data_IF_953197200532
#
_entry.id   IF_953197200532
#
_cell.length_a   1.000
_cell.length_b   1.000
_cell.length_c   1.000
_cell.angle_alpha   90.00
_cell.angle_beta   90.00
_cell.angle_gamma   90.00
#
_symmetry.space_group_name_H-M   'P 1'
#
loop_
_entity.id
_entity.type
_entity.pdbx_description
1 polymer ?
#
# COMPACT_ATOMS: atom_id res chain seq x y z
N UNK A 1 2.73 1.79 33.10
CA UNK A 1 3.54 3.08 32.48
C UNK A 1 2.48 3.52 30.97
N UNK A 2 2.09 2.70 30.53
CA UNK A 2 1.38 1.92 29.26
C UNK A 2 0.15 2.26 29.00
N UNK A 3 -0.64 2.81 29.63
CA UNK A 3 -2.20 3.15 29.42
C UNK A 3 -2.18 4.82 28.71
N UNK A 4 -1.23 5.27 29.35
CA UNK A 4 -1.77 6.74 28.59
C UNK A 4 -1.07 6.81 26.98
N UNK A 5 0.01 6.49 26.86
CA UNK A 5 0.51 5.96 25.84
C UNK A 5 0.14 5.70 24.52
N UNK A 6 -0.77 4.42 24.68
CA UNK A 6 -1.53 3.84 23.38
C UNK A 6 -2.90 4.57 23.63
N UNK A 7 -3.61 5.23 24.58
CA UNK A 7 -4.12 6.27 24.10
C UNK A 7 -4.20 7.53 23.18
N UNK A 8 -2.84 7.90 23.82
CA UNK A 8 -2.37 9.04 22.51
C UNK A 8 -2.27 8.59 20.95
N UNK A 9 -1.61 7.65 21.41
CA UNK A 9 -1.11 7.20 19.90
C UNK A 9 -2.73 6.75 19.00
N UNK A 10 -3.53 6.08 19.75
CA UNK A 10 -5.07 5.71 19.24
C UNK A 10 -5.63 7.10 18.58
N UNK A 11 -5.63 8.25 19.59
CA UNK A 11 -5.96 9.51 19.40
C UNK A 11 -5.24 10.57 18.05
N UNK A 12 -3.85 10.06 17.54
CA UNK A 12 -3.00 10.45 16.58
C UNK A 12 -3.87 10.42 15.58
N UNK A 13 -4.31 8.19 15.37
CA UNK A 13 -4.52 7.86 14.25
C UNK A 13 -6.29 8.40 14.05
N UNK A 14 -6.94 8.34 15.04
CA UNK A 14 -8.58 9.14 14.88
C UNK A 14 -8.22 10.71 14.21
N UNK A 15 -7.47 11.23 14.52
CA UNK A 15 -7.04 12.31 13.79
C UNK A 15 -6.77 12.37 12.58
N UNK A 16 -5.80 11.60 12.53
CA UNK A 16 -5.48 11.46 10.71
C UNK A 16 -6.73 10.99 9.72
N UNK A 17 -6.71 9.91 10.69
CA UNK A 17 -8.64 9.18 9.76
C UNK A 17 -9.20 10.50 9.63
N UNK A 18 -9.83 11.50 10.35
CA UNK A 18 -10.66 12.45 10.71
C UNK A 18 -10.23 13.32 9.61
N UNK A 19 -8.73 14.10 9.89
CA UNK A 19 -8.03 14.52 8.44
C UNK A 19 -8.37 14.40 7.42
N UNK A 20 -8.02 12.77 6.49
CA UNK A 20 -8.01 12.76 5.59
C UNK A 20 -9.36 12.16 4.80
N UNK A 21 -10.46 12.06 5.64
CA UNK A 21 -11.83 11.47 5.36
C UNK A 21 -12.48 12.36 5.23
N UNK A 22 -12.54 13.54 6.06
CA UNK A 22 -12.62 15.07 6.13
C UNK A 22 -12.55 15.99 4.66
N UNK A 23 -10.73 15.89 4.18
CA UNK A 23 -10.81 16.09 3.66
C UNK A 23 -10.95 15.51 1.81
N UNK A 24 -11.15 14.35 1.97
CA UNK A 24 -11.96 13.52 0.23
C UNK A 24 -13.05 14.42 0.26
N UNK A 25 -14.22 14.61 1.40
CA UNK A 25 -15.67 14.78 1.15
C UNK A 25 -15.59 16.12 0.95
N UNK A 26 -15.11 17.07 1.67
CA UNK A 26 -15.29 18.93 1.62
C UNK A 26 -14.86 19.53 0.10
N UNK A 27 -14.11 18.84 -0.47
CA UNK A 27 -14.17 19.19 -2.50
C UNK A 27 -15.37 18.83 -3.47
N UNK A 28 -15.95 18.07 -2.39
CA UNK A 28 -17.12 17.32 -3.43
C UNK A 28 -18.27 17.75 -2.73
N UNK A 29 -18.09 18.97 -1.87
CA UNK A 29 -19.50 19.90 -1.49
C UNK A 29 -19.67 21.02 -2.58
N UNK A 30 -20.71 21.01 -3.30
CA UNK A 30 -20.57 21.85 -4.82
C UNK A 30 -21.34 23.31 -3.92
N UNK A 31 -21.87 23.38 -2.82
CA UNK A 31 -21.79 24.65 -2.48
C UNK A 31 -20.39 25.32 -1.92
N UNK A 32 -19.45 24.73 -1.68
CA UNK A 32 -18.13 25.29 -1.47
C UNK A 32 -17.41 25.91 -2.30
N UNK A 33 -17.44 26.83 -2.99
CA UNK A 33 -16.70 26.90 -4.07
C UNK A 33 -15.44 27.36 -4.54
N UNK A 34 -14.41 28.38 -3.57
CA UNK A 34 -13.16 28.42 -3.66
C UNK A 34 -12.07 27.80 -2.99
N UNK A 35 -12.48 28.21 -1.26
CA UNK A 35 -11.67 27.73 -0.89
C UNK A 35 -11.26 26.28 -0.16
N UNK A 36 -11.94 25.49 -1.01
CA UNK A 36 -12.48 23.58 -0.55
C UNK A 36 -11.36 22.91 -1.20
N UNK A 37 -10.74 23.53 -2.42
CA UNK A 37 -9.31 22.67 -2.29
C UNK A 37 -8.01 22.76 -1.55
N UNK A 38 -7.90 24.24 -0.91
CA UNK A 38 -6.93 24.64 0.16
C UNK A 38 -7.12 24.08 1.39
N UNK A 39 -8.88 23.80 1.87
CA UNK A 39 -9.06 22.83 2.81
C UNK A 39 -8.63 21.56 2.91
N UNK A 40 -8.87 20.97 1.28
CA UNK A 40 -8.73 19.35 1.46
C UNK A 40 -7.35 19.41 1.70
N UNK A 41 -6.58 19.95 0.88
CA UNK A 41 -4.65 19.95 1.12
C UNK A 41 -4.13 20.27 2.63
N UNK A 42 -5.47 21.39 3.02
CA UNK A 42 -4.15 22.05 4.02
C UNK A 42 -4.91 20.04 5.63
N UNK A 43 -6.13 19.86 5.58
CA UNK A 43 -6.68 18.48 5.83
C UNK A 43 -5.60 17.19 5.47
N UNK A 44 -4.92 16.85 3.91
CA UNK A 44 -4.12 16.29 3.76
C UNK A 44 -2.63 16.18 4.89
N UNK A 45 -2.35 17.90 4.96
CA UNK A 45 -0.86 17.97 5.24
C UNK A 45 -0.83 18.11 6.53
N UNK A 46 -2.16 17.98 7.75
CA UNK A 46 -2.29 17.67 9.19
C UNK A 46 -2.58 16.33 8.99
N UNK A 47 -2.90 15.51 8.50
CA UNK A 47 -3.54 13.59 8.79
C UNK A 47 -1.85 13.14 8.16
N UNK A 48 -1.32 14.32 7.40
CA UNK A 48 0.38 13.32 6.89
C UNK A 48 1.44 14.06 8.03
N UNK A 49 1.35 15.12 9.13
CA UNK A 49 2.05 15.23 10.24
C UNK A 49 1.75 14.58 11.29
N UNK A 50 0.76 14.36 11.23
CA UNK A 50 -0.04 13.77 12.33
C UNK A 50 0.66 12.03 11.97
N UNK A 51 0.76 11.23 10.87
CA UNK A 51 1.62 9.80 10.63
C UNK A 51 2.90 9.88 11.31
N UNK A 52 3.79 11.44 10.38
CA UNK A 52 5.13 11.46 11.16
C UNK A 52 5.05 11.50 12.87
N UNK A 53 4.46 12.20 13.36
CA UNK A 53 4.09 11.98 14.57
C UNK A 53 4.32 11.19 15.39
N UNK A 54 2.97 9.86 14.74
CA UNK A 54 2.50 9.32 15.33
C UNK A 54 3.67 8.20 14.96
N UNK A 55 4.25 7.70 13.81
CA UNK A 55 5.35 7.14 13.60
C UNK A 55 6.62 7.10 14.66
N UNK A 56 6.76 8.49 15.05
CA UNK A 56 7.93 9.00 15.54
C UNK A 56 7.80 8.14 16.91
N UNK A 57 6.60 8.53 17.56
CA UNK A 57 6.50 7.84 18.83
C UNK A 57 5.72 6.53 18.86
N UNK A 58 5.30 5.05 18.01
CA UNK A 58 5.65 4.14 17.56
C UNK A 58 7.36 3.42 17.62
N UNK A 59 7.80 4.37 17.86
CA UNK A 59 9.19 3.68 17.78
C UNK A 59 9.85 3.28 19.10
N UNK A 60 9.34 4.44 20.54
CA UNK A 60 9.67 4.27 21.77
C UNK A 60 8.84 2.72 22.33
N UNK A 61 7.62 2.54 22.19
CA UNK A 61 7.24 1.72 22.95
C UNK A 61 8.38 0.40 22.47
N UNK A 62 8.55 -0.48 23.42
CA UNK A 62 9.18 -1.95 23.57
C UNK A 62 8.15 -3.17 22.99
N UNK A 63 6.77 -3.03 22.59
CA UNK A 63 5.56 -3.70 22.11
C UNK A 63 5.49 -2.80 21.33
N UNK A 64 4.38 -3.86 20.30
CA UNK A 64 3.25 -3.14 19.16
C UNK A 64 2.17 -2.46 19.76
N UNK A 65 1.92 -1.73 19.49
CA UNK A 65 0.22 -1.39 19.57
C UNK A 65 -0.68 -1.80 18.46
N UNK A 66 -1.82 -2.30 19.54
CA UNK A 66 -3.14 -2.78 19.16
C UNK A 66 -3.78 -1.96 19.44
N UNK A 67 -5.19 -2.04 18.08
CA UNK A 67 -6.24 -1.64 19.01
C UNK A 67 -7.48 -2.17 18.13
N UNK A 68 -8.83 -2.23 18.54
CA UNK A 68 -10.11 -2.52 17.81
C UNK A 68 -10.64 -1.29 17.60
N UNK A 69 -10.85 -0.75 16.61
CA UNK A 69 -12.05 0.71 16.68
C UNK A 69 -13.16 0.01 16.55
N UNK A 70 -13.70 -1.05 15.97
CA UNK A 70 -15.10 -1.22 15.47
C UNK A 70 -14.86 -3.09 15.68
N UNK A 71 -15.81 -4.19 15.72
CA UNK A 71 -16.30 -5.03 15.84
C UNK A 71 -17.57 -5.67 15.21
N UNK A 72 -17.55 -5.76 14.04
CA UNK A 72 -18.72 -6.30 13.12
C UNK A 72 -19.45 -7.70 13.48
N UNK A 73 -20.50 -7.91 14.07
CA UNK A 73 -20.78 -9.05 14.55
C UNK A 73 -21.00 -9.99 13.44
N UNK A 74 -21.14 -11.44 13.31
CA UNK A 74 -21.23 -12.67 12.22
C UNK A 74 -22.81 -12.19 12.04
N UNK A 75 -22.93 -11.92 10.58
CA UNK A 75 -24.36 -11.68 9.73
C UNK A 75 -24.57 -12.93 9.24
N UNK A 76 -23.68 -13.76 9.18
CA UNK A 76 -24.32 -15.39 8.69
C UNK A 76 -23.82 -16.20 8.94
N UNK A 77 -24.17 -17.33 8.99
CA UNK A 77 -23.73 -18.96 9.29
C UNK A 77 -22.28 -19.16 8.24
N UNK A 78 -21.18 -19.33 8.57
CA UNK A 78 -20.16 -19.68 7.76
C UNK A 78 -18.88 -18.74 7.79
N UNK A 79 -19.43 -16.94 7.82
CA UNK A 79 -18.95 -15.64 7.66
C UNK A 79 -18.26 -16.06 9.10
N UNK A 80 -17.06 -15.30 8.90
CA UNK A 80 -15.69 -14.87 9.31
C UNK A 80 -15.90 -13.32 10.51
N UNK A 81 -15.66 -13.27 11.43
CA UNK A 81 -16.14 -11.72 11.85
C UNK A 81 -15.04 -11.09 11.42
N UNK A 82 -15.13 -9.67 11.32
CA UNK A 82 -14.51 -8.32 10.48
C UNK A 82 -14.63 -7.78 11.68
N UNK A 83 -13.13 -7.33 11.90
CA UNK A 83 -12.71 -5.94 12.57
C UNK A 83 -12.12 -5.17 11.88
N UNK A 84 -12.49 -3.76 12.29
CA UNK A 84 -11.30 -2.83 12.07
C UNK A 84 -10.62 -2.86 13.41
N UNK A 85 -9.75 -3.13 12.88
CA UNK A 85 -8.51 -3.36 14.30
C UNK A 85 -6.94 -3.05 13.03
N UNK A 86 -6.47 -2.24 14.12
CA UNK A 86 -5.26 -1.62 13.19
C UNK A 86 -3.89 -2.26 14.70
N UNK A 87 -2.78 -1.95 13.90
CA UNK A 87 -1.44 -2.44 14.46
C UNK A 87 -0.35 -1.44 13.88
N UNK A 88 0.09 -1.26 15.03
CA UNK A 88 1.81 -0.61 14.76
C UNK A 88 2.84 -0.85 15.40
N UNK A 89 3.48 -1.13 14.29
CA UNK A 89 4.93 -1.81 15.32
C UNK A 89 6.17 -0.42 14.53
N UNK A 90 7.70 -0.93 15.50
CA UNK A 90 8.26 0.05 14.84
C UNK A 90 8.94 -0.48 13.15
N UNK A 91 8.43 -1.41 12.22
CA UNK A 91 8.57 -1.08 10.48
C UNK A 91 7.25 -0.84 10.25
N UNK A 92 6.12 -0.28 10.84
CA UNK A 92 4.71 0.69 10.44
C UNK A 92 5.52 1.96 11.04
N UNK A 93 6.14 2.21 11.99
CA UNK A 93 6.51 3.43 12.61
C UNK A 93 7.60 3.96 11.81
N UNK A 94 8.14 3.44 10.86
CA UNK A 94 9.15 3.79 9.53
C UNK A 94 8.39 3.84 8.76
N UNK A 95 7.69 3.09 7.63
CA UNK A 95 6.97 3.61 6.84
C UNK A 95 5.70 4.69 7.09
N UNK A 96 5.19 5.12 8.80
CA UNK A 96 4.38 5.89 8.64
C UNK A 96 5.22 7.42 8.74
N UNK A 97 6.93 7.45 9.29
CA UNK A 97 7.19 8.46 8.95
C UNK A 97 7.39 8.93 7.82
N UNK A 98 8.13 7.86 6.69
CA UNK A 98 8.20 7.98 5.42
C UNK A 98 7.01 8.86 4.48
N UNK A 99 6.30 7.98 4.65
CA UNK A 99 4.90 8.37 3.79
C UNK A 99 4.25 9.85 4.51
N UNK A 100 4.11 9.89 5.49
CA UNK A 100 3.30 11.28 6.43
C UNK A 100 4.76 12.25 5.56
N UNK A 101 6.24 11.82 5.33
CA UNK A 101 7.07 13.16 5.56
C UNK A 101 7.13 13.35 3.63
N UNK A 102 7.08 12.67 2.80
CA UNK A 102 6.57 12.64 1.64
C UNK A 102 5.43 12.92 1.12
N UNK A 103 4.25 12.82 1.78
CA UNK A 103 2.86 13.55 1.55
C UNK A 103 2.73 14.98 2.36
N UNK A 104 3.67 15.58 2.56
CA UNK A 104 3.42 17.02 3.36
C UNK A 104 4.67 17.36 2.26
N UNK A 105 5.24 17.07 1.25
CA UNK A 105 6.21 17.47 0.19
C UNK A 105 4.81 17.74 -0.87
N UNK A 106 4.32 16.20 -1.16
CA UNK A 106 3.37 16.36 -1.95
C UNK A 106 2.12 17.02 -1.95
N UNK A 107 1.82 17.88 -0.62
CA UNK A 107 0.86 18.85 -0.48
C UNK A 107 1.36 20.04 -1.01
N UNK A 108 2.65 20.75 -0.72
CA UNK A 108 2.99 21.70 -1.21
C UNK A 108 3.61 22.07 -2.50
N UNK A 109 3.57 20.55 -3.37
CA UNK A 109 3.70 21.15 -4.46
C UNK A 109 2.35 21.23 -5.11
N UNK A 110 1.02 20.25 -4.99
CA UNK A 110 -0.02 19.56 -5.24
C UNK A 110 -0.83 21.26 -5.09
N UNK A 111 -0.11 22.19 -4.29
CA UNK A 111 -1.16 23.24 -4.25
C UNK A 111 -0.68 24.34 -5.15
N UNK A 112 0.68 24.19 -5.59
CA UNK A 112 0.79 25.55 -7.19
C UNK A 112 0.31 24.65 -8.21
N UNK A 113 0.13 23.24 -8.29
CA UNK A 113 -0.04 22.31 -9.60
C UNK A 113 -1.23 22.30 -10.05
N UNK A 114 -2.39 22.16 -8.91
CA UNK A 114 -4.17 22.60 -8.86
C UNK A 114 -4.51 23.57 -9.31
N UNK A 115 -3.67 24.56 -9.36
CA UNK A 115 -4.63 26.14 -9.82
C UNK A 115 -4.89 25.91 -11.39
N UNK A 116 -3.79 25.49 -12.31
CA UNK A 116 -4.46 25.15 -13.87
C UNK A 116 -5.12 24.13 -14.01
N UNK A 117 -5.88 23.37 -13.37
CA UNK A 117 -6.49 22.40 -13.56
C UNK A 117 -7.93 22.18 -13.60
N UNK A 118 -8.74 21.93 -14.53
CA UNK A 118 -10.07 22.09 -14.54
C UNK A 118 -10.83 21.26 -13.25
N UNK A 119 -10.48 20.18 -13.05
CA UNK A 119 -10.35 19.49 -12.05
C UNK A 119 -10.38 18.74 -10.77
N UNK A 120 -9.94 20.32 -10.24
CA UNK A 120 -9.05 20.70 -9.20
C UNK A 120 -9.41 19.89 -8.16
N UNK A 121 -10.52 19.52 -8.06
CA UNK A 121 -11.37 19.34 -6.78
C UNK A 121 -11.55 18.16 -6.40
N UNK A 122 -11.94 17.55 -7.34
CA UNK A 122 -11.66 16.00 -7.68
C UNK A 122 -10.56 15.37 -7.40
N UNK A 123 -9.44 15.94 -7.78
CA UNK A 123 -8.07 15.63 -7.86
C UNK A 123 -7.17 15.73 -6.23
N UNK A 124 -7.99 16.95 -5.42
CA UNK A 124 -8.03 17.05 -3.76
C UNK A 124 -8.19 16.56 -3.41
N UNK A 125 -10.16 15.88 -3.86
CA UNK A 125 -10.42 14.76 -2.62
C UNK A 125 -9.65 13.38 -3.00
N UNK A 126 -9.29 13.11 -4.00
CA UNK A 126 -8.75 11.77 -4.18
C UNK A 126 -7.31 11.57 -4.11
N UNK A 127 -6.72 12.80 -4.25
CA UNK A 127 -5.52 12.69 -3.16
C UNK A 127 -5.25 12.25 -2.01
N UNK A 128 -6.43 12.61 -0.81
CA UNK A 128 -6.95 12.31 0.29
C UNK A 128 -7.27 11.11 0.37
N UNK A 129 -7.97 10.85 -0.20
CA UNK A 129 -8.30 9.34 -0.24
C UNK A 129 -6.89 8.48 -0.56
N UNK A 130 -6.41 8.61 -1.51
CA UNK A 130 -5.35 7.81 -1.82
C UNK A 130 -4.17 7.96 -0.54
N UNK A 131 -4.14 8.98 0.26
CA UNK A 131 -3.17 8.41 1.03
C UNK A 131 -3.50 8.18 2.21
N UNK A 132 -4.77 8.01 2.56
CA UNK A 132 -5.65 7.57 3.81
C UNK A 132 -5.83 6.06 3.40
N UNK A 133 -5.27 5.61 1.62
CA UNK A 133 -5.30 3.96 1.54
C UNK A 133 -3.96 3.75 1.95
N UNK A 134 -3.05 4.38 1.66
CA UNK A 134 -1.53 4.16 2.07
C UNK A 134 -1.27 3.74 3.24
N UNK A 135 -2.39 4.90 4.03
CA UNK A 135 -1.91 4.61 5.54
C UNK A 135 -2.68 3.40 6.27
N UNK A 136 -4.15 3.26 5.64
CA UNK A 136 -4.70 1.80 6.24
C UNK A 136 -4.00 0.69 6.10
N UNK A 137 -3.47 0.61 4.76
CA UNK A 137 -2.44 -0.33 4.80
C UNK A 137 -1.60 -0.74 5.43
N UNK A 138 -0.86 0.28 5.55
CA UNK A 138 0.39 0.31 7.03
C UNK A 138 -0.45 -0.13 7.81
N UNK A 139 -1.30 -0.22 8.49
CA UNK A 139 -1.69 -0.30 9.87
C UNK A 139 -2.64 -1.16 10.40
N UNK A 140 -3.28 -1.66 9.03
CA UNK A 140 -3.99 -3.03 8.93
C UNK A 140 -3.76 -3.87 9.49
N UNK A 141 -4.93 -4.45 10.56
CA UNK A 141 -4.38 -5.69 11.16
C UNK A 141 -4.90 -6.81 10.67
N UNK A 142 -5.73 -6.49 9.61
CA UNK A 142 -6.51 -7.82 9.15
C UNK A 142 -6.60 -8.18 8.01
N UNK A 143 -7.06 -9.44 7.30
CA UNK A 143 -6.29 -9.41 5.61
C UNK A 143 -7.56 -8.76 4.88
N UNK A 144 -8.80 -8.42 5.44
CA UNK A 144 -9.47 -7.98 4.58
C UNK A 144 -9.66 -6.50 4.43
N UNK A 145 -9.35 -5.60 5.89
CA UNK A 145 -8.86 -4.55 5.21
C UNK A 145 -7.42 -4.03 4.83
N UNK A 146 -6.66 -5.01 4.72
CA UNK A 146 -5.16 -4.85 3.81
C UNK A 146 -5.40 -5.20 2.47
N UNK A 147 -5.99 -6.15 2.10
CA UNK A 147 -6.73 -6.16 0.44
C UNK A 147 -7.32 -5.03 0.01
N UNK A 148 -8.22 -4.69 1.03
CA UNK A 148 -9.28 -3.64 0.90
C UNK A 148 -8.16 -2.04 0.54
N UNK A 149 -8.07 -1.83 0.97
CA UNK A 149 -6.75 -0.63 1.42
C UNK A 149 -5.91 -1.00 0.28
N UNK A 150 -5.16 -1.62 -0.78
CA UNK A 150 -4.15 -2.07 -1.40
C UNK A 150 -5.28 -1.50 -2.74
N UNK A 151 -6.19 -2.36 -2.54
CA UNK A 151 -7.32 -1.77 -3.93
C UNK A 151 -7.88 -0.17 -4.09
N UNK A 152 -8.16 0.39 -2.87
CA UNK A 152 -8.26 1.63 -2.99
C UNK A 152 -7.09 2.39 -3.27
N UNK A 153 -5.80 2.00 -3.06
CA UNK A 153 -4.73 2.68 -3.64
C UNK A 153 -4.46 2.21 -5.00
N UNK A 154 -4.84 1.30 -5.07
CA UNK A 154 -5.31 1.29 -7.02
C UNK A 154 -6.32 2.06 -7.64
N UNK A 155 -7.59 1.77 -7.04
CA UNK A 155 -8.47 3.03 -7.90
C UNK A 155 -8.25 4.00 -7.67
N UNK A 156 -7.72 4.72 -6.45
CA UNK A 156 -7.27 6.33 -6.14
C UNK A 156 -6.25 6.63 -7.39
N UNK A 157 -5.14 5.90 -7.44
CA UNK A 157 -3.98 5.89 -8.16
C UNK A 157 -4.58 6.09 -9.97
N UNK A 158 -5.62 5.37 -9.98
CA UNK A 158 -6.23 4.63 -11.92
C UNK A 158 -6.61 5.95 -11.85
N UNK A 159 -7.91 6.87 -11.07
CA UNK A 159 -8.31 7.73 -11.29
C UNK A 159 -7.15 8.93 -11.58
N UNK A 160 -5.98 9.12 -10.75
CA UNK A 160 -5.10 9.73 -10.98
C UNK A 160 -4.17 10.41 -12.50
N UNK A 161 -4.40 9.00 -12.95
CA UNK A 161 -3.68 8.66 -14.27
C UNK A 161 -4.71 9.13 -15.67
N UNK A 162 -6.11 8.74 -14.96
CA UNK A 162 -7.37 8.72 -15.89
C UNK A 162 -7.69 10.47 -15.90
N UNK A 163 -7.12 11.02 -15.13
CA UNK A 163 -7.22 12.72 -14.99
C UNK A 163 -6.64 12.72 -16.46
N UNK A 164 -5.13 12.51 -16.84
CA UNK A 164 -4.55 13.14 -18.16
C UNK A 164 -5.36 13.16 -19.19
N UNK A 165 -5.50 11.60 -19.01
CA UNK A 165 -6.69 11.50 -20.69
C UNK A 165 -7.97 12.13 -20.93
N UNK A 166 -8.51 12.38 -19.63
CA UNK A 166 -9.44 13.32 -19.87
C UNK A 166 -9.37 15.13 -19.95
N UNK A 167 -7.73 15.21 -19.55
CA UNK A 167 -7.13 17.02 -19.90
C UNK A 167 -7.37 16.88 -21.46
N UNK A 168 -6.36 15.47 -22.05
CA UNK A 168 -5.99 15.64 -23.65
C UNK A 168 -7.60 15.19 -24.44
N UNK A 169 -8.60 15.11 -23.69
CA UNK A 169 -10.23 14.77 -24.50
C UNK A 169 -10.30 16.17 -25.02
N UNK A 170 -9.78 17.04 -23.83
CA UNK A 170 -10.50 18.84 -23.70
C UNK A 170 -9.75 19.55 -24.63
N UNK A 171 -8.76 19.06 -24.98
CA UNK A 171 -7.66 19.64 -25.84
C UNK A 171 -7.69 19.10 -27.55
N UNK A 172 -7.07 20.41 -28.61
CA UNK A 172 -7.82 20.45 -29.64
C UNK A 172 -6.23 20.39 -30.50
N UNK A 173 -5.54 20.51 -29.20
CA UNK A 173 -3.80 20.18 -30.14
C UNK A 173 -3.26 19.03 -30.16
N UNK A 174 -4.02 17.97 -29.09
CA UNK A 174 -3.31 16.99 -29.10
C UNK A 174 -3.98 15.57 -30.04
N UNK A 175 -2.70 14.57 -30.74
CA UNK A 175 -2.91 14.13 -31.31
C UNK A 175 -4.05 12.82 -30.75
N UNK A 176 -4.58 11.94 -31.66
CA UNK A 176 -5.56 11.10 -31.88
C UNK A 176 -4.22 9.81 -31.04
N UNK A 177 -3.54 9.37 -31.37
CA UNK A 177 -2.50 8.49 -30.99
C UNK A 177 -2.34 9.33 -29.50
N UNK A 178 -1.77 10.39 -29.18
CA UNK A 178 -1.48 10.39 -27.73
C UNK A 178 -2.73 10.33 -26.48
N UNK A 179 -4.06 10.43 -26.96
CA UNK A 179 -5.50 10.14 -26.19
C UNK A 179 -5.53 9.06 -26.79
N UNK A 180 -5.25 7.80 -26.91
CA UNK A 180 -4.85 6.22 -27.13
C UNK A 180 -4.21 5.71 -26.22
N UNK A 181 -2.55 6.07 -26.11
CA UNK A 181 -2.08 5.88 -25.41
C UNK A 181 -2.07 5.79 -24.04
N UNK A 182 -2.71 7.12 -23.03
CA UNK A 182 -2.99 7.94 -22.55
C UNK A 182 -4.01 6.65 -21.69
N UNK A 183 -5.19 6.52 -22.05
CA UNK A 183 -6.55 5.48 -22.42
C UNK A 183 -5.62 3.79 -21.70
N UNK A 184 -4.53 3.26 -22.56
CA UNK A 184 -3.29 2.40 -22.87
C UNK A 184 -3.35 2.34 -21.33
N UNK A 185 -2.52 3.11 -20.59
CA UNK A 185 -1.83 3.01 -19.47
C UNK A 185 -2.12 3.13 -18.63
N UNK A 186 -3.74 3.65 -18.59
CA UNK A 186 -5.00 3.41 -17.85
C UNK A 186 -5.02 2.17 -17.45
N UNK A 187 -5.57 1.80 -18.48
CA UNK A 187 -5.79 0.61 -18.32
C UNK A 187 -4.83 -0.88 -18.40
N UNK A 188 -3.43 -0.79 -18.77
CA UNK A 188 -2.51 -1.30 -18.49
C UNK A 188 -2.33 -1.24 -16.64
N UNK A 189 -2.45 -0.68 -16.34
CA UNK A 189 -2.20 -0.24 -14.90
C UNK A 189 -2.85 -0.93 -13.67
N UNK A 190 -5.03 -1.06 -13.96
CA UNK A 190 -5.31 -1.39 -13.74
C UNK A 190 -5.41 -3.50 -14.08
N UNK A 191 -4.85 -3.85 -15.11
CA UNK A 191 -4.82 -5.07 -15.31
C UNK A 191 -3.80 -5.62 -14.04
N UNK A 192 -2.40 -4.80 -14.30
CA UNK A 192 -1.35 -5.60 -13.34
C UNK A 192 -1.65 -5.62 -11.84
N UNK A 193 -2.54 -4.22 -11.57
CA UNK A 193 -2.98 -4.23 -10.25
C UNK A 193 -3.58 -5.25 -9.68
N UNK A 194 -4.71 -5.00 -10.54
CA UNK A 194 -5.95 -6.62 -10.21
C UNK A 194 -4.95 -7.67 -10.19
N UNK A 195 -4.56 -8.09 -11.04
CA UNK A 195 -3.94 -9.72 -11.46
C UNK A 195 -2.87 -9.88 -10.22
N UNK A 196 -2.46 -8.60 -9.62
CA UNK A 196 -1.83 -8.62 -7.92
C UNK A 196 -2.30 -8.80 -7.02
N UNK A 197 -3.23 -8.07 -6.80
CA UNK A 197 -4.69 -7.81 -5.96
C UNK A 197 -5.32 -9.93 -6.21
N UNK A 198 -5.27 -10.18 -6.87
CA UNK A 198 -6.04 -11.40 -7.20
C UNK A 198 -5.23 -12.76 -6.35
N UNK A 199 -3.72 -12.85 -6.76
CA UNK A 199 -2.83 -13.69 -6.31
C UNK A 199 -2.60 -13.63 -5.01
N UNK A 200 -2.81 -12.01 -4.15
CA UNK A 200 -2.49 -12.19 -3.07
C UNK A 200 -4.05 -12.55 -1.85
N UNK A 201 -4.97 -12.29 -2.74
CA UNK A 201 -6.43 -12.79 -2.17
C UNK A 201 -6.44 -14.06 -1.96
N UNK A 202 -5.87 -14.65 -3.23
CA UNK A 202 -5.61 -16.29 -2.48
C UNK A 202 -4.73 -16.13 -1.66
N UNK A 203 -3.83 -16.07 -1.70
CA UNK A 203 -2.37 -16.43 -0.91
C UNK A 203 -3.28 -15.88 0.64
N UNK A 204 -3.63 -15.36 1.19
CA UNK A 204 -4.22 -14.47 2.19
C UNK A 204 -5.61 -15.49 2.38
N UNK A 205 -6.15 -15.91 1.51
CA UNK A 205 -7.41 -16.80 1.86
C UNK A 205 -6.82 -18.00 2.43
N UNK A 206 -5.55 -18.51 1.53
CA UNK A 206 -5.12 -19.96 1.89
C UNK A 206 -4.21 -19.73 3.74
N UNK A 207 -3.72 -19.39 4.26
CA UNK A 207 -3.13 -18.74 5.43
C UNK A 207 -4.11 -18.08 6.40
N UNK A 208 -5.69 -17.85 5.86
CA UNK A 208 -6.35 -17.96 7.15
C UNK A 208 -7.27 -18.84 7.19
N UNK A 209 -7.33 -20.01 6.14
CA UNK A 209 -7.77 -21.29 6.32
C UNK A 209 -6.74 -22.34 6.89
N UNK A 210 -5.42 -21.99 6.71
CA UNK A 210 -4.85 -22.70 7.77
C UNK A 210 -4.81 -22.12 9.54
N UNK A 211 -5.26 -21.37 9.84
CA UNK A 211 -5.48 -20.92 11.27
C UNK A 211 -6.44 -21.69 11.98
N UNK A 212 -7.23 -22.59 11.15
CA UNK A 212 -8.46 -23.22 11.55
C UNK A 212 -9.16 -22.30 12.66
N UNK A 213 -9.14 -21.26 12.62
CA UNK A 213 -10.08 -20.25 13.90
C UNK A 213 -10.84 -19.41 12.98
N UNK A 214 -11.76 -18.81 13.97
CA UNK A 214 -12.98 -18.31 13.48
C UNK A 214 -12.34 -16.70 12.96
N UNK A 215 -11.59 -16.42 13.60
CA UNK A 215 -10.64 -15.41 13.53
C UNK A 215 -9.78 -15.51 12.61
N UNK A 216 -9.49 -16.66 11.99
CA UNK A 216 -8.53 -16.46 11.01
C UNK A 216 -7.62 -15.36 9.96
N UNK A 217 -8.59 -14.68 9.80
CA UNK A 217 -8.57 -12.94 8.91
C UNK A 217 -7.92 -12.30 9.62
N UNK A 218 -7.88 -12.01 10.80
CA UNK A 218 -7.11 -11.37 11.58
C UNK A 218 -5.51 -11.83 12.02
N UNK A 219 -4.92 -10.58 11.71
CA UNK A 219 -3.35 -11.05 11.35
C UNK A 219 -2.66 -11.41 12.70
N UNK A 220 -3.21 -11.30 14.13
CA UNK A 220 -2.54 -11.71 15.52
C UNK A 220 -2.32 -12.81 15.39
N UNK A 221 -3.77 -13.49 14.82
CA UNK A 221 -4.18 -14.90 14.69
C UNK A 221 -3.76 -15.40 13.88
N UNK A 222 -3.28 -14.75 12.48
CA UNK A 222 -1.89 -15.78 11.63
C UNK A 222 -0.47 -15.75 12.05
N UNK A 223 -0.19 -14.54 13.02
CA UNK A 223 1.30 -14.78 13.73
C UNK A 223 1.20 -15.51 14.41
N UNK A 224 0.15 -15.82 15.62
CA UNK A 224 0.71 -17.12 16.31
C UNK A 224 0.68 -18.59 15.88
N UNK A 225 0.15 -18.70 14.73
CA UNK A 225 -0.08 -19.80 14.29
C UNK A 225 0.84 -19.91 13.29
N UNK A 226 1.78 -18.85 12.83
CA UNK A 226 2.12 -19.02 11.39
C UNK A 226 3.82 -19.86 11.56
N UNK A 227 4.44 -20.41 12.92
CA UNK A 227 5.35 -21.34 13.21
C UNK A 227 4.61 -23.36 12.83
N UNK A 228 3.36 -23.01 12.95
CA UNK A 228 2.63 -24.31 12.83
C UNK A 228 2.87 -24.44 11.15
N UNK A 229 2.60 -23.85 10.06
CA UNK A 229 2.49 -23.67 8.87
C UNK A 229 3.25 -24.56 8.16
N UNK A 230 4.26 -24.00 8.60
CA UNK A 230 5.84 -24.86 8.04
C UNK A 230 6.25 -26.12 7.99
N UNK A 231 5.60 -26.78 9.52
CA UNK A 231 5.77 -28.07 10.22
C UNK A 231 4.73 -29.05 9.44
N UNK A 232 4.51 -30.16 8.50
CA UNK A 232 3.41 -30.91 8.82
C UNK A 232 2.70 -31.06 7.33
N UNK A 233 1.03 -31.37 7.22
CA UNK A 233 0.59 -31.61 6.14
C UNK A 233 0.59 -30.23 5.43
N UNK A 234 0.33 -29.09 6.01
CA UNK A 234 0.26 -27.91 5.31
C UNK A 234 1.67 -26.78 4.56
N UNK A 235 2.35 -27.56 4.88
CA UNK A 235 3.82 -27.46 3.78
C UNK A 235 3.45 -26.86 2.65
N UNK A 236 2.90 -27.84 2.19
CA UNK A 236 2.74 -27.60 0.40
C UNK A 236 1.52 -25.83 0.13
N UNK A 237 0.68 -25.60 1.15
CA UNK A 237 -0.22 -24.72 1.01
C UNK A 237 0.81 -23.33 1.46
N UNK A 238 2.01 -23.78 2.62
CA UNK A 238 2.87 -22.44 2.61
C UNK A 238 3.48 -22.22 1.56
N UNK A 239 4.55 -23.31 0.72
CA UNK A 239 5.02 -22.75 -0.71
C UNK A 239 3.90 -22.17 -1.54
N UNK A 240 2.72 -22.70 -2.06
CA UNK A 240 1.41 -21.94 -2.22
C UNK A 240 1.73 -19.94 -1.89
N UNK A 241 1.58 -20.24 -0.52
CA UNK A 241 1.31 -18.63 -0.29
C UNK A 241 2.81 -17.87 -0.54
N UNK A 242 3.44 -18.77 -0.10
CA UNK A 242 5.07 -17.78 -0.53
C UNK A 242 5.25 -17.64 -2.13
N UNK A 243 4.81 -18.50 -2.75
CA UNK A 243 5.02 -18.20 -4.25
C UNK A 243 3.61 -16.90 -4.67
N UNK A 244 2.54 -17.40 -3.99
CA UNK A 244 1.61 -16.57 -4.50
C UNK A 244 1.57 -14.79 -4.39
N UNK A 245 2.38 -14.99 -2.93
CA UNK A 245 2.68 -13.44 -1.74
C UNK A 245 4.18 -13.20 -2.85
N UNK A 246 5.21 -13.55 -3.51
CA UNK A 246 5.90 -13.56 -3.77
C UNK A 246 6.14 -12.31 -5.21
N UNK A 247 4.75 -13.38 -6.67
CA UNK A 247 4.30 -12.83 -7.66
C UNK A 247 3.28 -11.59 -7.69
N UNK A 248 2.52 -11.93 -6.29
CA UNK A 248 0.91 -10.87 -6.09
C UNK A 248 1.97 -9.52 -5.55
N UNK A 249 2.71 -9.45 -4.39
CA UNK A 249 3.77 -8.38 -4.15
C UNK A 249 4.56 -7.80 -5.02
N UNK A 250 5.06 -8.56 -5.89
CA UNK A 250 6.22 -8.47 -6.86
C UNK A 250 5.47 -7.54 -7.97
N UNK A 251 4.46 -7.92 -8.73
CA UNK A 251 3.65 -7.03 -9.41
C UNK A 251 3.24 -5.57 -8.76
N UNK A 252 3.26 -5.76 -7.64
CA UNK A 252 2.93 -4.30 -6.45
C UNK A 252 4.41 -3.82 -6.42
N UNK A 253 5.43 -4.51 -6.51
CA UNK A 253 6.49 -3.83 -6.44
C UNK A 253 7.13 -2.94 -7.95
N UNK A 254 6.59 -3.73 -8.36
CA UNK A 254 7.06 -3.44 -10.21
C UNK A 254 7.97 -3.99 -10.20
N UNK A 255 8.07 -5.14 -10.01
CA UNK A 255 9.57 -6.61 -9.88
C UNK A 255 9.84 -6.73 -11.34
N UNK A 256 10.38 -7.27 -12.16
CA UNK A 256 10.99 -7.91 -13.33
C UNK A 256 9.69 -9.45 -13.66
N UNK A 257 8.99 -9.73 -14.85
CA UNK A 257 9.08 -8.59 -16.04
C UNK A 257 8.05 -7.53 -15.90
N UNK A 258 7.67 -7.57 -15.06
CA UNK A 258 5.82 -7.13 -14.69
C UNK A 258 6.41 -5.16 -14.67
N UNK A 259 7.18 -5.31 -14.28
CA UNK A 259 7.90 -4.30 -13.66
C UNK A 259 7.90 -2.87 -15.10
N UNK A 260 7.34 -3.12 -16.30
CA UNK A 260 6.57 -2.19 -17.44
C UNK A 260 5.70 -1.10 -17.59
N UNK A 261 4.96 -1.80 -16.39
CA UNK A 261 3.59 -1.28 -16.47
C UNK A 261 3.79 0.56 -15.46
N UNK A 262 4.97 0.62 -14.65
CA UNK A 262 5.75 1.48 -14.18
C UNK A 262 5.93 3.05 -14.91
N UNK A 263 7.10 2.22 -15.92
CA UNK A 263 7.05 3.42 -16.72
C UNK A 263 5.72 3.89 -17.76
N UNK A 264 5.12 2.69 -17.95
CA UNK A 264 3.84 3.27 -18.64
C UNK A 264 2.91 4.10 -18.32
N UNK A 265 2.90 4.19 -16.92
CA UNK A 265 1.65 4.84 -16.48
C UNK A 265 2.63 6.42 -15.87
N UNK A 266 3.47 6.78 -16.01
CA UNK A 266 4.44 7.52 -14.81
C UNK A 266 4.27 8.61 -15.62
N UNK A 267 4.40 9.11 -16.97
CA UNK A 267 4.04 10.11 -17.76
C UNK A 267 2.58 10.36 -17.64
N UNK A 268 1.43 10.24 -16.96
CA UNK A 268 -0.07 10.37 -17.12
C UNK A 268 -0.24 10.95 -15.46
N UNK A 269 0.29 10.30 -14.83
CA UNK A 269 0.07 10.80 -13.58
C UNK A 269 0.72 12.41 -12.92
N UNK A 270 -0.11 12.64 -12.24
CA UNK A 270 0.95 14.59 -11.81
C UNK A 270 2.07 13.82 -10.85
N UNK A 271 2.84 15.34 -10.70
CA UNK A 271 4.27 15.47 -10.39
C UNK A 271 4.10 14.84 -9.18
N UNK A 272 4.01 15.02 -8.46
CA UNK A 272 3.57 14.86 -6.67
C UNK A 272 3.35 13.39 -6.64
N UNK A 273 1.95 13.06 -7.80
CA UNK A 273 1.73 11.33 -7.10
C UNK A 273 2.73 10.44 -8.07
N UNK A 274 3.53 10.76 -8.72
CA UNK A 274 4.88 10.25 -9.52
C UNK A 274 5.38 9.96 -8.37
N UNK A 275 6.22 11.29 -7.50
CA UNK A 275 7.20 11.22 -6.61
C UNK A 275 6.49 10.01 -5.80
N UNK A 276 5.08 10.51 -4.56
CA UNK A 276 5.10 9.70 -4.19
C UNK A 276 4.68 7.64 -4.20
N UNK A 277 4.49 7.36 -5.58
CA UNK A 277 4.49 5.90 -6.09
C UNK A 277 5.89 5.53 -5.98
N UNK A 278 6.95 6.02 -6.62
CA UNK A 278 8.35 5.70 -6.35
C UNK A 278 8.72 5.79 -5.16
N UNK A 279 8.86 6.77 -4.40
CA UNK A 279 9.19 6.92 -3.20
C UNK A 279 8.54 5.75 -2.07
N UNK A 280 6.87 5.94 -1.95
CA UNK A 280 6.09 4.90 -1.15
C UNK A 280 5.41 3.96 -1.15
N UNK A 281 4.58 4.35 -2.60
CA UNK A 281 3.39 3.26 -2.72
C UNK A 281 4.51 1.77 -3.58
N UNK A 282 5.04 2.00 -3.95
CA UNK A 282 5.78 0.64 -4.58
C UNK A 282 6.04 -0.22 -3.40
N UNK A 283 6.85 0.77 -2.12
CA UNK A 283 7.24 0.24 -1.18
C UNK A 283 6.49 -0.36 0.04
N UNK A 284 5.27 0.46 0.07
CA UNK A 284 4.48 -0.28 0.96
C UNK A 284 3.35 -1.22 0.42
N UNK A 285 3.10 -0.84 -0.84
CA UNK A 285 2.45 -1.80 -1.23
C UNK A 285 2.53 -3.39 -1.89
N UNK A 286 4.49 -3.10 -2.25
CA UNK A 286 5.14 -4.29 -2.39
C UNK A 286 5.93 -4.90 -1.56
N UNK A 287 7.03 -4.01 -1.05
CA UNK A 287 8.05 -4.28 0.12
C UNK A 287 7.59 -4.92 1.23
N UNK A 288 6.47 -4.03 1.67
CA UNK A 288 6.43 -3.71 3.23
C UNK A 288 5.35 -5.03 3.26
N UNK A 289 4.27 -4.85 2.80
CA UNK A 289 3.35 -6.43 2.34
C UNK A 289 4.25 -7.76 2.16
N UNK A 290 5.22 -8.04 1.76
CA UNK A 290 6.46 -8.96 1.64
C UNK A 290 7.02 -9.25 2.48
N UNK A 291 7.53 -8.34 3.14
CA UNK A 291 8.23 -8.43 3.99
C UNK A 291 6.76 -9.02 5.56
N UNK A 292 5.82 -8.38 6.07
CA UNK A 292 4.92 -8.58 6.81
C UNK A 292 4.24 -10.46 6.13
N UNK A 293 4.24 -10.65 5.08
CA UNK A 293 3.93 -12.16 4.95
C UNK A 293 5.04 -13.04 5.02
N UNK A 294 6.05 -12.99 4.32
CA UNK A 294 7.16 -13.58 4.51
C UNK A 294 7.95 -13.77 6.19
N UNK A 295 7.71 -12.86 7.02
CA UNK A 295 8.65 -12.96 8.17
C UNK A 295 7.56 -13.30 9.04
N UNK A 296 6.05 -12.20 9.03
CA UNK A 296 5.40 -12.52 10.58
C UNK A 296 4.36 -13.57 9.74
N UNK A 297 3.63 -14.05 8.66
CA UNK A 297 2.17 -14.54 8.43
C UNK A 297 2.64 -15.89 8.21
N UNK A 298 3.67 -16.36 7.42
CA UNK A 298 4.33 -17.57 6.92
C UNK A 298 5.03 -18.33 7.78
N UNK A 299 5.55 -17.56 8.88
CA UNK A 299 6.67 -18.49 9.72
C UNK A 299 7.93 -18.69 9.45
N UNK A 300 9.25 -19.36 10.31
CA UNK A 300 10.30 -19.24 9.57
C UNK A 300 10.26 -20.06 8.16
N UNK A 301 10.12 -19.42 7.01
CA UNK A 301 10.37 -20.35 5.38
C UNK A 301 11.62 -21.48 5.28
N UNK A 302 11.33 -21.90 4.12
CA UNK A 302 12.25 -23.07 3.37
C UNK A 302 13.35 -22.81 2.93
N UNK A 303 14.38 -22.68 3.30
CA UNK A 303 15.53 -22.14 3.05
C UNK A 303 16.01 -21.80 1.12
N UNK A 304 15.01 -22.98 0.35
CA UNK A 304 14.90 -22.41 -0.89
C UNK A 304 14.06 -21.25 -1.12
N UNK A 305 13.05 -21.03 -0.52
CA UNK A 305 11.88 -19.54 -0.38
C UNK A 305 13.68 -18.28 -0.12
N UNK A 306 14.83 -17.96 0.76
CA UNK A 306 15.46 -17.15 0.80
C UNK A 306 16.30 -17.15 -0.86
N UNK A 307 16.47 -18.45 -0.88
CA UNK A 307 17.30 -18.72 -1.85
C UNK A 307 17.17 -18.12 -3.53
N UNK A 308 16.03 -18.41 -3.23
CA UNK A 308 15.30 -18.00 -4.65
C UNK A 308 14.57 -16.99 -4.97
N UNK A 309 14.42 -16.02 -3.69
CA UNK A 309 14.82 -14.53 -3.74
C UNK A 309 15.84 -13.80 -4.24
N UNK A 310 16.88 -14.43 -3.51
CA UNK A 310 18.35 -13.92 -3.91
C UNK A 310 18.77 -13.90 -4.99
N UNK A 311 18.35 -14.74 -5.50
CA UNK A 311 18.98 -15.27 -7.04
C UNK A 311 17.78 -14.24 -8.02
N UNK A 312 16.83 -14.27 -7.91
CA UNK A 312 15.71 -13.69 -8.43
C UNK A 312 16.55 -12.23 -8.42
N UNK A 313 16.64 -11.46 -7.06
CA UNK A 313 16.91 -10.31 -6.84
C UNK A 313 18.16 -9.68 -7.86
N UNK A 314 19.36 -11.07 -7.92
CA UNK A 314 20.61 -10.60 -8.69
C UNK A 314 20.16 -10.43 -9.83
N UNK A 315 19.48 -11.28 -10.21
CA UNK A 315 18.90 -11.48 -11.58
C UNK A 315 18.35 -10.39 -12.06
N UNK A 316 17.26 -9.80 -11.74
CA UNK A 316 16.75 -8.26 -11.33
C UNK A 316 17.67 -7.39 -11.61
N UNK A 317 18.90 -7.32 -10.77
CA UNK A 317 20.08 -6.48 -10.90
C UNK A 317 20.61 -6.59 -11.68
N UNK A 318 21.32 -7.44 -12.67
CA UNK A 318 21.26 -7.81 -13.45
C UNK A 318 20.76 -7.06 -15.04
N UNK A 319 19.15 -7.61 -15.10
CA UNK A 319 18.75 -7.00 -16.16
C UNK A 319 18.30 -5.23 -16.16
N UNK A 320 18.39 -4.63 -14.84
CA UNK A 320 18.36 -3.13 -14.23
C UNK A 320 19.81 -2.57 -14.86
N UNK A 321 20.79 -3.22 -14.73
CA UNK A 321 22.04 -2.85 -15.23
C UNK A 321 22.34 -2.61 -16.82
N UNK A 322 21.83 -3.40 -17.63
CA UNK A 322 21.86 -3.97 -18.76
C UNK A 322 20.81 -2.73 -19.78
N UNK A 323 19.51 -2.65 -18.96
CA UNK A 323 18.35 -1.56 -19.18
C UNK A 323 18.79 -0.18 -18.55
N UNK A 324 20.10 0.04 -17.90
CA UNK A 324 20.41 0.70 -17.52
C UNK A 324 18.89 1.95 -16.48
N UNK A 325 18.22 0.92 -15.93
CA UNK A 325 17.06 1.15 -15.35
C UNK A 325 17.00 1.53 -13.89
N UNK A 326 17.26 2.72 -13.46
CA UNK A 326 17.97 2.70 -11.55
C UNK A 326 16.46 2.78 -10.57
N UNK A 327 14.97 2.66 -11.47
CA UNK A 327 14.23 2.23 -10.51
C UNK A 327 14.87 0.42 -9.97
N UNK A 328 14.20 0.00 -11.08
CA UNK A 328 14.61 -1.57 -10.99
C UNK A 328 16.18 -2.26 -10.36
N UNK A 329 16.95 -1.71 -10.16
CA UNK A 329 18.27 -2.00 -9.54
C UNK A 329 17.85 -1.30 -8.10
N UNK A 330 17.04 -0.66 -7.78
CA UNK A 330 16.67 -0.08 -6.52
C UNK A 330 15.77 -1.01 -5.73
N UNK A 331 14.85 -1.79 -6.54
CA UNK A 331 13.83 -2.94 -5.91
C UNK A 331 14.64 -4.19 -6.15
N UNK A 332 15.70 -4.21 -6.42
CA UNK A 332 16.15 -5.64 -6.68
C UNK A 332 16.73 -5.26 -5.56
N UNK A 333 18.02 -4.48 -4.77
CA UNK A 333 18.73 -4.42 -3.98
C UNK A 333 17.50 -4.86 -2.17
N UNK A 334 16.46 -4.07 -2.38
CA UNK A 334 15.48 -4.61 -1.87
C UNK A 334 15.56 -5.80 -1.14
N UNK A 335 14.84 -6.10 -2.66
CA UNK A 335 14.27 -7.77 -2.80
C UNK A 335 15.19 -8.69 -2.45
N UNK A 336 16.33 -8.79 -2.69
CA UNK A 336 17.81 -9.36 -2.49
C UNK A 336 17.94 -9.35 -1.20
N UNK A 337 18.23 -8.22 -0.38
CA UNK A 337 17.85 -8.45 1.28
C UNK A 337 17.03 -9.11 1.79
N UNK A 338 15.56 -8.63 1.78
CA UNK A 338 14.74 -10.04 1.97
C UNK A 338 15.24 -11.35 1.83
N UNK A 339 15.60 -11.72 0.87
CA UNK A 339 16.36 -13.47 0.32
C UNK A 339 16.89 -13.89 1.21
N UNK A 340 18.49 -12.78 1.50
CA UNK A 340 19.49 -12.95 2.59
C UNK A 340 18.64 -13.59 3.63
N UNK A 341 17.82 -12.25 4.24
CA UNK A 341 17.34 -12.89 5.72
C UNK A 341 16.55 -14.02 5.18
N UNK A 342 15.63 -14.49 4.29
CA UNK A 342 14.74 -15.42 4.69
C UNK A 342 16.02 -16.80 4.01
N UNK A 343 16.84 -16.51 3.82
CA UNK A 343 17.95 -17.88 3.89
C UNK A 343 18.70 -18.35 4.73
N UNK A 344 19.10 -16.93 5.60
CA UNK A 344 19.84 -17.28 7.04
C UNK A 344 18.67 -17.25 8.38
N UNK A 345 17.56 -18.14 7.78
CA UNK A 345 16.44 -18.33 8.97
C UNK A 345 16.17 -17.49 9.89
N UNK A 346 15.46 -16.02 9.71
CA UNK A 346 14.69 -15.08 9.74
C UNK A 346 15.38 -14.16 10.97
#
# INVERSE_FOLDING_TARGET
MGLPLVKILALLIYFLLICLTAGFLFPLDSRRRDDSVDVSLLLAGLGSLAAVVGGVFFLFPPDPVEWTMYQFPRLLEGFPILEISFYADKLAAVFLILTGGLSLAACLHMKEWLRGTKQRRAIAAVFNLFLLSILLTILANNVFYFLFSLECITLTYAYLVLYRHNEYLDRKDISPGAIEVSKTAFKAYLVFEHVGLALLTVAFILLSIQTSSEYGFDFNVIRSTAHQAVTGPARMTANLVFLLGLLGFGIKAGAFPVHVWVPIVHPYSPTSIHAMMSGVVLEVAGIYGMYRLFFEFSGPGEFWWGLLVVAYGAFQLAVATLGAELFLARTAFVISLIGVVLTLGG
#
